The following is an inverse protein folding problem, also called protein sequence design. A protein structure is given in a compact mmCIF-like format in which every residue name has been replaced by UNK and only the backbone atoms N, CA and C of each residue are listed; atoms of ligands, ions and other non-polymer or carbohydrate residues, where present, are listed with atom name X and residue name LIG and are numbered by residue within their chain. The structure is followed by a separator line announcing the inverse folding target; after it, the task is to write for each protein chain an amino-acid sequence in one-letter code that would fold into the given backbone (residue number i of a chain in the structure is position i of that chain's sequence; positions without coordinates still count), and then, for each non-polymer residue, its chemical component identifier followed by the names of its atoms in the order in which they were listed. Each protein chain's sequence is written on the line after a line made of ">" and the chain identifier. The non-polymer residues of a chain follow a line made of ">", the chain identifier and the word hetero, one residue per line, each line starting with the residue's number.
data_IF_906058383414
#
_entry.id   IF_906058383414
#
_cell.length_a   1.000
_cell.length_b   1.000
_cell.length_c   1.000
_cell.angle_alpha   90.00
_cell.angle_beta   90.00
_cell.angle_gamma   90.00
#
_symmetry.space_group_name_H-M   'P 1'
#
loop_
_entity.id
_entity.type
_entity.pdbx_description
1 polymer ?
#
# COMPACT_ATOMS: atom_id res chain seq x y z
N UNK A 1 -32.05 -32.67 -35.22
CA UNK A 1 -30.87 -32.33 -33.88
C UNK A 1 -29.63 -32.03 -34.07
N UNK A 2 -29.03 -31.32 -34.49
CA UNK A 2 -28.03 -30.62 -34.95
C UNK A 2 -27.37 -29.81 -33.76
N UNK A 3 -28.26 -28.72 -33.03
CA UNK A 3 -28.38 -27.58 -32.65
C UNK A 3 -27.53 -28.10 -31.43
N UNK A 4 -28.15 -28.98 -30.47
CA UNK A 4 -27.20 -29.31 -28.94
C UNK A 4 -25.70 -29.78 -28.82
N UNK A 5 -25.45 -30.82 -29.76
CA UNK A 5 -23.79 -30.96 -30.00
C UNK A 5 -23.18 -29.65 -30.25
N UNK A 6 -23.47 -28.83 -31.25
CA UNK A 6 -22.37 -27.30 -30.79
C UNK A 6 -22.52 -26.54 -30.25
N UNK A 7 -23.36 -26.69 -28.88
CA UNK A 7 -23.57 -26.12 -27.89
C UNK A 7 -22.16 -26.85 -26.50
N UNK A 8 -22.68 -28.07 -26.67
CA UNK A 8 -21.82 -28.97 -25.91
C UNK A 8 -19.94 -29.03 -26.14
N UNK A 9 -20.06 -28.74 -27.01
CA UNK A 9 -18.38 -28.71 -28.03
C UNK A 9 -17.84 -26.81 -27.64
N UNK A 10 -18.85 -25.89 -27.73
CA UNK A 10 -18.56 -25.21 -27.43
C UNK A 10 -17.70 -25.19 -25.51
N UNK A 11 -19.14 -25.62 -24.35
CA UNK A 11 -18.51 -25.32 -23.42
C UNK A 11 -17.19 -26.63 -23.17
N UNK A 12 -17.23 -27.32 -23.54
CA UNK A 12 -16.06 -28.00 -23.87
C UNK A 12 -14.95 -27.70 -23.86
N UNK A 13 -15.18 -26.54 -25.06
CA UNK A 13 -13.55 -25.94 -25.02
C UNK A 13 -13.43 -24.48 -24.12
N UNK A 14 -14.59 -24.29 -23.77
CA UNK A 14 -14.57 -22.38 -22.48
C UNK A 14 -14.04 -24.13 -21.11
N UNK A 15 -14.39 -24.71 -21.03
CA UNK A 15 -13.42 -25.40 -19.38
C UNK A 15 -12.60 -25.69 -20.25
N UNK A 16 -11.88 -26.54 -21.26
CA UNK A 16 -10.19 -26.94 -21.51
C UNK A 16 -9.59 -25.40 -21.41
N UNK A 17 -9.82 -24.26 -21.79
CA UNK A 17 -9.12 -22.84 -22.24
C UNK A 17 -9.28 -22.08 -20.38
N UNK A 18 -10.42 -22.54 -19.45
CA UNK A 18 -10.29 -22.19 -18.66
C UNK A 18 -9.13 -23.21 -17.55
N UNK A 19 -8.88 -24.21 -17.74
CA UNK A 19 -8.47 -25.69 -17.46
C UNK A 19 -6.36 -24.76 -17.50
N UNK A 20 -6.01 -25.06 -19.21
CA UNK A 20 -4.74 -24.29 -19.54
C UNK A 20 -4.82 -23.21 -18.57
N UNK A 21 -5.86 -21.82 -18.24
CA UNK A 21 -5.16 -20.85 -17.64
C UNK A 21 -4.99 -20.82 -16.44
N UNK A 22 -5.62 -22.15 -15.37
CA UNK A 22 -5.08 -22.09 -13.79
C UNK A 22 -4.02 -22.67 -14.01
N UNK A 23 -3.28 -23.57 -14.78
CA UNK A 23 -2.30 -24.66 -14.65
C UNK A 23 -0.85 -24.15 -15.42
N UNK A 24 -1.40 -22.91 -16.53
CA UNK A 24 0.09 -22.33 -16.97
C UNK A 24 0.30 -20.41 -15.95
N UNK A 25 -0.82 -20.28 -15.55
CA UNK A 25 -0.94 -19.13 -14.46
C UNK A 25 0.36 -19.12 -13.88
N UNK A 26 0.33 -20.01 -12.88
CA UNK A 26 1.45 -20.50 -12.06
C UNK A 26 2.94 -20.90 -12.24
N UNK A 27 3.19 -21.34 -13.40
CA UNK A 27 4.21 -21.51 -14.49
C UNK A 27 4.73 -20.08 -14.80
N UNK A 28 4.21 -18.96 -15.42
CA UNK A 28 4.05 -17.83 -15.57
C UNK A 28 4.67 -16.53 -14.92
N UNK A 29 3.68 -17.07 -13.61
CA UNK A 29 4.39 -15.89 -12.50
C UNK A 29 5.83 -16.09 -11.83
N UNK A 30 6.48 -17.93 -12.01
CA UNK A 30 7.67 -17.98 -11.29
C UNK A 30 8.55 -17.41 -12.34
N UNK A 31 7.97 -17.33 -14.27
CA UNK A 31 8.82 -17.02 -14.76
C UNK A 31 9.49 -15.68 -15.18
N UNK A 32 8.08 -15.04 -14.40
CA UNK A 32 8.41 -13.60 -15.24
C UNK A 32 9.35 -12.69 -13.55
N UNK A 33 9.62 -13.38 -13.11
CA UNK A 33 10.55 -12.64 -11.61
C UNK A 33 10.11 -11.44 -10.85
N UNK A 34 8.96 -11.04 -10.61
CA UNK A 34 8.45 -10.87 -10.03
C UNK A 34 8.41 -11.43 -8.09
N UNK A 35 9.69 -11.94 -8.11
CA UNK A 35 10.30 -12.48 -6.95
C UNK A 35 10.95 -10.90 -6.79
N UNK A 36 11.02 -10.10 -7.10
CA UNK A 36 11.93 -8.97 -7.13
C UNK A 36 11.20 -7.70 -6.90
N UNK A 37 10.14 -7.47 -6.74
CA UNK A 37 9.46 -6.01 -5.97
C UNK A 37 10.45 -6.27 -4.52
N UNK A 38 11.15 -5.22 -4.71
CA UNK A 38 11.54 -4.59 -3.14
C UNK A 38 10.41 -4.83 -2.11
N UNK A 39 9.90 -5.06 -1.53
CA UNK A 39 8.87 -4.52 -0.76
C UNK A 39 9.52 -4.36 0.58
N UNK A 40 10.87 -4.37 1.05
CA UNK A 40 11.62 -3.83 2.02
C UNK A 40 11.62 -2.64 2.35
N UNK A 41 10.23 -2.43 3.13
CA UNK A 41 9.56 -1.50 4.04
C UNK A 41 10.52 -2.05 5.29
N UNK A 42 11.31 -0.91 5.96
CA UNK A 42 11.62 -1.49 7.61
C UNK A 42 10.78 -0.93 7.88
N UNK A 43 10.48 -1.56 9.46
CA UNK A 43 10.21 -1.26 10.99
C UNK A 43 10.72 0.05 11.19
N UNK A 44 10.06 0.89 11.49
CA UNK A 44 10.80 2.14 11.99
C UNK A 44 10.81 2.36 13.67
N UNK A 45 12.19 2.44 13.94
CA UNK A 45 12.66 1.88 15.86
C UNK A 45 12.09 3.19 16.49
N UNK A 46 11.99 3.34 17.65
CA UNK A 46 11.32 4.09 18.55
C UNK A 46 12.06 5.06 18.68
N UNK A 47 13.52 5.68 18.18
CA UNK A 47 14.22 6.71 17.92
C UNK A 47 13.75 7.22 16.78
N UNK A 48 13.67 6.34 15.66
CA UNK A 48 13.12 6.44 14.50
C UNK A 48 11.90 7.90 14.63
N UNK A 49 10.82 7.64 15.21
CA UNK A 49 9.82 7.91 15.65
C UNK A 49 9.89 8.58 16.53
N UNK A 50 10.15 8.45 17.85
CA UNK A 50 10.41 9.84 18.59
C UNK A 50 11.48 11.09 18.12
N UNK A 51 12.15 11.23 17.41
CA UNK A 51 12.41 12.16 16.27
C UNK A 51 11.81 13.17 15.74
N UNK A 52 10.61 12.00 14.41
CA UNK A 52 9.70 12.53 13.96
C UNK A 52 8.59 13.14 14.87
N UNK A 53 8.77 12.58 16.05
CA UNK A 53 7.84 13.58 16.69
C UNK A 53 7.89 14.88 17.28
N UNK A 54 9.29 14.88 17.68
CA UNK A 54 10.11 15.82 18.35
C UNK A 54 9.91 16.95 17.44
N UNK A 55 10.12 17.45 16.50
CA UNK A 55 9.83 18.04 15.19
C UNK A 55 9.03 18.22 14.98
N UNK A 56 7.58 17.50 15.42
CA UNK A 56 5.87 18.57 14.95
C UNK A 56 4.83 18.11 15.90
N UNK A 57 4.68 18.77 16.39
CA UNK A 57 3.15 18.60 17.05
C UNK A 57 2.02 17.99 16.23
N UNK A 58 1.98 18.24 14.89
CA UNK A 58 1.20 17.68 14.47
C UNK A 58 1.78 15.89 13.98
N UNK A 59 3.17 15.86 13.59
CA UNK A 59 3.53 14.52 13.56
C UNK A 59 3.10 13.65 14.79
N UNK A 60 3.31 14.13 16.18
CA UNK A 60 3.24 13.71 17.34
C UNK A 60 1.61 12.98 17.19
N UNK A 61 0.66 14.21 16.82
CA UNK A 61 -0.72 13.64 17.27
C UNK A 61 -1.06 11.64 16.19
N UNK A 62 -0.38 12.53 14.75
CA UNK A 62 -0.36 11.57 13.72
C UNK A 62 0.41 9.94 14.09
N UNK A 63 1.18 10.05 14.83
CA UNK A 63 1.93 9.08 15.19
C UNK A 63 1.11 8.05 16.30
N UNK A 64 0.49 9.18 17.26
CA UNK A 64 -0.04 8.58 18.53
C UNK A 64 -1.76 7.76 18.11
N UNK A 65 -2.17 8.43 16.78
CA UNK A 65 -3.52 7.87 16.67
C UNK A 65 -2.93 6.74 15.76
N UNK A 66 -1.83 6.62 15.17
CA UNK A 66 -1.59 4.85 14.58
C UNK A 66 -1.22 4.10 15.58
N UNK A 67 -0.55 4.35 16.20
CA UNK A 67 -0.16 3.31 17.69
C UNK A 67 -1.67 3.03 17.89
N UNK A 68 -2.61 4.05 18.33
CA UNK A 68 -3.94 4.18 18.55
C UNK A 68 -4.48 3.20 18.11
N UNK A 69 -4.78 3.41 16.40
CA UNK A 69 -4.49 1.83 15.73
C UNK A 69 -4.46 0.82 15.50
N UNK A 70 -3.26 0.20 16.26
CA UNK A 70 -2.16 -0.41 16.19
C UNK A 70 -1.52 -1.32 14.95
N UNK A 71 -1.61 -0.11 14.41
CA UNK A 71 -0.98 0.03 12.80
C UNK A 71 0.91 -0.22 13.34
N UNK A 72 1.29 -1.00 12.10
CA UNK A 72 2.69 -1.30 12.20
C UNK A 72 3.18 0.15 11.20
N UNK A 73 3.88 0.79 11.93
CA UNK A 73 5.08 2.26 11.61
C UNK A 73 6.18 1.52 10.33
N UNK A 74 6.03 1.89 9.60
CA UNK A 74 7.14 2.02 8.53
C UNK A 74 8.54 2.92 8.43
N UNK A 75 9.46 2.95 8.10
CA UNK A 75 10.54 4.39 7.97
C UNK A 75 9.88 5.25 6.95
N UNK A 76 9.30 4.66 5.54
CA UNK A 76 8.46 6.00 4.63
C UNK A 76 7.78 6.61 5.28
N UNK A 77 6.54 5.93 5.89
CA UNK A 77 5.63 6.60 6.35
C UNK A 77 6.22 7.86 7.64
N UNK A 78 7.51 7.91 8.15
CA UNK A 78 7.88 8.88 9.15
C UNK A 78 8.31 10.35 7.80
N UNK A 79 8.79 9.34 6.83
CA UNK A 79 9.08 10.71 5.91
C UNK A 79 7.73 11.32 5.42
N UNK A 80 6.51 10.73 4.99
CA UNK A 80 5.35 11.34 4.84
C UNK A 80 4.72 11.89 5.96
N UNK A 81 4.94 11.40 7.15
CA UNK A 81 4.73 12.44 8.64
C UNK A 81 4.70 13.85 8.37
N UNK A 82 6.31 13.82 8.04
CA UNK A 82 7.32 14.62 8.28
C UNK A 82 6.53 15.65 7.11
N UNK A 83 6.73 15.72 5.88
CA UNK A 83 6.18 16.36 4.86
C UNK A 83 5.19 17.24 4.83
N UNK A 84 3.94 16.20 4.92
CA UNK A 84 2.35 16.54 6.01
C UNK A 84 2.12 17.56 6.46
N UNK A 85 3.06 17.39 7.93
CA UNK A 85 2.64 18.22 8.65
C UNK A 85 3.85 19.69 8.35
N UNK A 86 4.72 19.68 7.51
CA UNK A 86 5.24 21.08 7.22
C UNK A 86 4.62 21.91 7.10
N UNK A 87 3.63 21.39 5.57
CA UNK A 87 2.47 22.21 5.42
C UNK A 87 1.38 22.66 6.60
N UNK A 88 1.16 21.99 7.35
CA UNK A 88 0.29 22.39 8.33
C UNK A 88 0.64 23.67 9.30
N UNK A 89 2.34 23.14 9.57
CA UNK A 89 2.42 24.28 10.05
C UNK A 89 3.38 25.08 9.41
N UNK A 90 3.39 25.67 8.43
CA UNK A 90 3.34 27.03 7.79
C UNK A 90 2.05 27.21 7.42
N UNK A 91 0.81 26.63 7.43
CA UNK A 91 -0.47 27.33 7.39
C UNK A 91 -0.80 27.90 9.01
N UNK A 92 -0.68 27.34 9.56
CA UNK A 92 -0.74 27.04 11.24
C UNK A 92 -0.23 28.72 11.85
N UNK A 93 1.65 28.98 11.30
CA UNK A 93 2.20 30.13 11.23
C UNK A 93 1.50 31.43 10.49
N UNK A 94 1.26 31.18 9.78
CA UNK A 94 0.56 32.31 8.58
C UNK A 94 -0.86 32.81 9.64
N UNK A 95 -1.67 31.84 9.92
CA UNK A 95 -2.80 32.16 10.76
C UNK A 95 -2.02 32.87 12.18
N UNK A 96 -1.27 32.58 12.80
CA UNK A 96 -0.54 33.13 14.28
C UNK A 96 -0.22 34.89 13.46
N UNK A 97 0.20 34.82 12.48
CA UNK A 97 0.77 35.77 11.70
C UNK A 97 -0.53 36.63 11.59
N UNK A 98 -1.62 36.80 11.05
CA UNK A 98 -2.86 37.47 10.69
C UNK A 98 -3.96 37.75 12.30
N UNK A 99 -3.14 37.45 12.61
CA UNK A 99 -4.27 37.50 14.37
C UNK A 99 -3.71 38.73 14.91
N UNK A 100 -2.45 39.84 14.29
CA UNK A 100 -2.75 41.25 14.77
C UNK A 100 -2.94 42.08 14.11
#
# INVERSE_FOLDING_TARGET
>A
MVTSAKHTRRRAVFWGVALLALVGGPLAYKGLGLNNLRTSFSSATSEEIQAAARDSKCATRLLVDANRSAQDIRVRDLDWVKERCALVERQAAAFEGTAQ
#
